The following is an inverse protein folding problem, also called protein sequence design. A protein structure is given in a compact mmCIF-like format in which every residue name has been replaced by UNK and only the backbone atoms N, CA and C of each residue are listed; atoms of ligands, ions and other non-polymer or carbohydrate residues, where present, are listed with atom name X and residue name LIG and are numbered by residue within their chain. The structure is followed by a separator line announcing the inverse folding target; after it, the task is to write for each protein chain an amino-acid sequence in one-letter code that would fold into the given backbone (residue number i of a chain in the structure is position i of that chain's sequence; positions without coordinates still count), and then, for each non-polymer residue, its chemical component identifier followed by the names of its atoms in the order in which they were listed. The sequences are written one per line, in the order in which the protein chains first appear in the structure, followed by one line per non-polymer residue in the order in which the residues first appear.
data_IF_035787541363
#
_entry.id   IF_035787541363
#
_cell.length_a   1.000
_cell.length_b   1.000
_cell.length_c   1.000
_cell.angle_alpha   90.00
_cell.angle_beta   90.00
_cell.angle_gamma   90.00
#
_symmetry.space_group_name_H-M   'P 1'
#
loop_
_entity.id
_entity.type
_entity.pdbx_description
1 polymer ?
#
# COMPACT_ATOMS: atom_id res chain seq x y z
N UNK A 1 -16.30 82.45 -37.74
CA UNK A 1 -16.51 83.25 -36.58
C UNK A 1 -16.42 81.45 -34.85
N UNK A 2 -16.66 81.79 -33.89
CA UNK A 2 -16.12 80.88 -32.65
C UNK A 2 -17.19 79.39 -32.69
N UNK A 3 -16.36 78.14 -32.41
CA UNK A 3 -16.78 77.42 -31.34
C UNK A 3 -15.90 76.43 -31.31
N UNK A 4 -15.26 76.35 -29.90
CA UNK A 4 -14.46 75.65 -29.31
C UNK A 4 -15.09 74.28 -28.89
N UNK A 5 -14.89 72.70 -29.30
CA UNK A 5 -15.24 71.72 -28.18
C UNK A 5 -14.05 70.22 -28.38
N UNK A 6 -13.03 70.66 -27.71
CA UNK A 6 -12.98 69.42 -27.27
C UNK A 6 -13.70 68.60 -26.27
N UNK A 7 -13.98 67.29 -26.59
CA UNK A 7 -14.22 66.26 -25.43
C UNK A 7 -13.45 65.17 -25.81
N UNK A 8 -12.86 64.40 -25.28
CA UNK A 8 -11.96 63.00 -25.55
C UNK A 8 -12.59 61.68 -25.78
N UNK A 9 -12.16 60.99 -26.84
CA UNK A 9 -12.63 59.67 -27.46
C UNK A 9 -12.12 58.78 -26.34
N UNK A 10 -12.63 57.57 -25.97
CA UNK A 10 -11.52 56.63 -24.80
C UNK A 10 -10.80 55.66 -25.91
N UNK A 11 -9.44 55.28 -25.09
CA UNK A 11 -8.80 55.10 -25.79
C UNK A 11 -8.73 53.00 -25.43
N UNK A 12 -9.61 52.74 -26.68
CA UNK A 12 -10.02 50.90 -25.70
C UNK A 12 -8.84 50.55 -25.88
N UNK A 13 -8.40 49.72 -25.03
CA UNK A 13 -7.42 49.24 -24.66
C UNK A 13 -7.58 47.86 -24.59
N UNK A 14 -7.36 47.05 -25.43
CA UNK A 14 -7.56 45.55 -25.67
C UNK A 14 -6.93 44.65 -24.96
N UNK A 15 -7.22 44.97 -23.65
CA UNK A 15 -5.90 43.77 -22.28
C UNK A 15 -6.64 42.19 -22.41
N UNK A 16 -5.65 41.67 -24.01
CA UNK A 16 -6.18 40.45 -23.86
C UNK A 16 -4.53 39.78 -23.25
N UNK A 17 -4.70 39.18 -22.35
CA UNK A 17 -3.90 38.18 -21.81
C UNK A 17 -3.75 37.47 -20.81
N UNK A 18 -3.82 36.34 -20.90
CA UNK A 18 -3.17 35.18 -20.59
C UNK A 18 -4.03 33.86 -19.24
N UNK A 19 -5.67 34.37 -19.13
CA UNK A 19 -6.01 33.25 -17.95
C UNK A 19 -5.74 32.23 -18.33
N UNK A 20 -4.67 31.46 -18.02
CA UNK A 20 -4.22 30.88 -18.22
C UNK A 20 -4.54 29.10 -17.71
N UNK A 21 -5.30 27.98 -18.31
CA UNK A 21 -6.05 26.97 -17.43
C UNK A 21 -5.04 26.34 -16.84
N UNK A 22 -4.88 26.15 -15.79
CA UNK A 22 -4.16 25.76 -14.70
C UNK A 22 -5.00 24.34 -14.58
N UNK A 23 -4.73 23.37 -15.60
CA UNK A 23 -5.34 21.89 -15.79
C UNK A 23 -4.65 21.39 -14.66
N UNK A 24 -5.15 21.24 -13.86
CA UNK A 24 -4.88 20.63 -12.08
C UNK A 24 -5.33 19.07 -12.84
N UNK A 25 -4.12 18.47 -13.05
CA UNK A 25 -3.63 17.05 -13.48
C UNK A 25 -4.24 16.34 -12.20
N UNK A 26 -5.02 15.03 -12.93
CA UNK A 26 -6.03 14.50 -12.08
C UNK A 26 -4.56 13.68 -11.01
N UNK A 27 -5.62 13.70 -9.76
CA UNK A 27 -3.74 12.58 -8.57
C UNK A 27 -3.42 11.74 -9.29
N UNK A 28 -2.26 11.73 -8.92
CA UNK A 28 -1.69 10.27 -9.97
C UNK A 28 -1.98 9.06 -8.82
N UNK A 29 -2.73 8.28 -9.58
CA UNK A 29 -3.11 7.36 -8.70
C UNK A 29 -2.25 6.19 -8.79
N UNK A 30 -1.98 5.96 -7.15
CA UNK A 30 -1.17 4.57 -6.93
C UNK A 30 -1.37 3.75 -5.86
N UNK A 31 -2.49 2.52 -6.95
CA UNK A 31 -2.92 1.71 -6.68
C UNK A 31 -2.39 0.79 -5.54
N UNK A 32 -2.96 0.15 -4.54
CA UNK A 32 -1.85 -0.41 -2.97
C UNK A 32 -2.87 -0.86 -2.33
N UNK A 33 -2.25 -1.99 -1.40
CA UNK A 33 -3.31 -3.00 -0.92
C UNK A 33 -2.05 -3.21 0.99
N UNK A 34 -3.21 -2.81 1.48
CA UNK A 34 -2.51 -3.00 2.95
C UNK A 34 -3.25 -4.94 3.60
N UNK A 35 -2.73 -5.47 3.85
CA UNK A 35 -3.72 -6.91 4.11
C UNK A 35 -3.04 -7.28 5.48
N UNK A 36 -3.97 -7.57 6.40
CA UNK A 36 -3.84 -8.15 7.61
C UNK A 36 -4.41 -9.19 8.48
N UNK A 37 -3.66 -10.27 8.87
CA UNK A 37 -2.14 -10.26 8.86
C UNK A 37 -2.17 -10.76 7.47
N UNK A 38 -0.61 -11.00 7.07
CA UNK A 38 0.19 -11.23 5.87
C UNK A 38 1.12 -12.60 6.13
N UNK A 39 1.56 -12.47 7.91
CA UNK A 39 2.54 -13.96 7.75
C UNK A 39 1.66 -14.73 8.93
N UNK A 40 2.35 -15.93 9.39
CA UNK A 40 1.68 -16.56 10.33
C UNK A 40 0.61 -17.32 10.04
N UNK A 41 -0.15 -17.08 8.94
CA UNK A 41 -1.73 -17.39 8.54
C UNK A 41 -1.87 -18.92 9.61
N UNK A 42 -2.77 -19.08 9.46
CA UNK A 42 -3.14 -20.67 10.16
C UNK A 42 -3.86 -21.30 8.93
N UNK A 43 -2.75 -22.72 8.42
CA UNK A 43 -2.85 -23.60 7.49
C UNK A 43 -4.22 -23.96 7.19
N UNK A 44 -5.00 -24.31 7.74
CA UNK A 44 -6.86 -25.16 8.12
C UNK A 44 -7.03 -23.75 7.49
N UNK A 45 -7.16 -22.60 7.02
CA UNK A 45 -7.84 -21.24 7.05
C UNK A 45 -8.21 -20.60 7.61
N UNK A 46 -7.88 -19.40 7.42
CA UNK A 46 -8.10 -17.87 8.17
C UNK A 46 -8.65 -16.88 7.24
N UNK A 47 -9.29 -15.97 7.92
CA UNK A 47 -10.18 -14.94 7.67
C UNK A 47 -8.94 -13.73 7.18
N UNK A 48 -8.63 -12.96 6.53
CA UNK A 48 -7.72 -11.54 5.86
C UNK A 48 -8.32 -10.68 5.60
N UNK A 49 -8.27 -9.63 6.36
CA UNK A 49 -8.96 -8.34 6.01
C UNK A 49 -7.48 -6.96 4.96
N UNK A 50 -8.43 -7.01 3.91
CA UNK A 50 -7.95 -6.40 2.92
C UNK A 50 -8.23 -4.87 2.83
N UNK A 51 -7.52 -3.98 3.19
CA UNK A 51 -7.64 -2.76 2.40
C UNK A 51 -7.03 -2.06 1.08
N UNK A 52 -7.64 -1.60 0.24
CA UNK A 52 -7.62 -0.55 -0.67
C UNK A 52 -7.58 0.42 -1.05
N UNK A 53 -6.51 1.53 -1.50
CA UNK A 53 -6.22 2.72 -1.86
C UNK A 53 -5.75 2.93 -2.81
N UNK A 54 -5.76 4.64 -3.19
CA UNK A 54 -4.99 4.85 -4.39
C UNK A 54 -5.88 4.07 -5.98
N UNK A 55 -6.41 3.72 -6.17
CA UNK A 55 -7.05 3.25 -6.85
C UNK A 55 -7.74 3.92 -8.12
N UNK A 56 -8.10 3.92 -9.36
CA UNK A 56 -8.88 4.53 -10.39
C UNK A 56 -10.13 3.72 -10.37
N UNK A 57 -11.64 4.43 -9.74
CA UNK A 57 -12.73 3.62 -9.71
C UNK A 57 -13.42 4.19 -11.18
N UNK A 58 -12.88 5.18 -12.38
CA UNK A 58 -13.54 5.37 -13.39
C UNK A 58 -12.82 4.62 -14.51
N UNK A 59 -11.22 4.07 -14.47
CA UNK A 59 -10.80 3.57 -15.32
C UNK A 59 -11.41 2.08 -15.66
N UNK A 60 -10.88 2.12 -17.18
CA UNK A 60 -11.44 0.77 -17.77
C UNK A 60 -12.94 0.80 -17.66
N UNK A 61 -13.64 1.45 -17.83
CA UNK A 61 -15.25 1.48 -17.96
C UNK A 61 -15.70 1.31 -16.44
N UNK A 62 -14.93 1.64 -15.36
CA UNK A 62 -16.06 1.63 -13.97
C UNK A 62 -16.18 0.03 -13.81
N UNK A 63 -14.93 -0.81 -14.36
CA UNK A 63 -15.63 -2.63 -14.24
C UNK A 63 -14.74 -3.04 -13.17
N UNK A 64 -13.64 -2.03 -12.31
CA UNK A 64 -12.85 -2.21 -11.25
C UNK A 64 -11.47 -3.09 -10.79
N UNK A 65 -11.54 -3.82 -10.13
CA UNK A 65 -10.50 -4.74 -9.86
C UNK A 65 -11.08 -6.01 -9.15
N UNK A 66 -10.58 -7.26 -9.46
CA UNK A 66 -10.61 -8.55 -8.39
C UNK A 66 -9.89 -8.38 -7.58
N UNK A 67 -10.12 -8.47 -6.40
CA UNK A 67 -9.45 -8.47 -4.68
C UNK A 67 -9.59 -10.37 -4.77
N UNK A 68 -8.15 -10.98 -4.68
CA UNK A 68 -8.05 -12.36 -4.84
C UNK A 68 -7.54 -13.00 -3.67
N UNK A 69 -7.09 -14.27 -3.21
CA UNK A 69 -6.15 -14.65 -3.04
C UNK A 69 -5.45 -16.17 -3.39
N UNK A 70 -4.01 -16.51 -3.79
CA UNK A 70 -3.56 -17.88 -4.41
C UNK A 70 -2.33 -17.57 -5.54
N UNK A 71 -1.97 -18.08 -6.46
CA UNK A 71 -0.58 -18.02 -6.99
C UNK A 71 -0.70 -17.23 -8.19
N UNK A 72 0.77 -16.04 -7.97
CA UNK A 72 0.55 -15.39 -9.20
C UNK A 72 1.41 -16.36 -10.06
N UNK A 73 0.80 -17.03 -11.50
CA UNK A 73 1.07 -18.03 -12.28
C UNK A 73 0.85 -16.78 -13.31
N UNK A 74 1.47 -16.70 -14.31
CA UNK A 74 1.61 -15.57 -15.43
C UNK A 74 0.31 -15.24 -15.97
N UNK A 75 -0.65 -16.28 -16.44
CA UNK A 75 -1.59 -16.05 -16.66
C UNK A 75 -2.96 -15.60 -15.71
N UNK A 76 -2.70 -14.95 -14.05
CA UNK A 76 -3.48 -14.81 -13.37
C UNK A 76 -4.45 -14.03 -13.64
N UNK A 77 -4.21 -13.25 -14.16
CA UNK A 77 -5.37 -11.88 -15.06
C UNK A 77 -6.27 -12.38 -15.55
N UNK A 78 -6.45 -13.15 -16.01
CA UNK A 78 -7.11 -14.77 -16.97
C UNK A 78 -8.06 -15.47 -16.25
N UNK A 79 -7.00 -16.22 -15.22
CA UNK A 79 -7.56 -17.51 -15.00
C UNK A 79 -8.49 -17.07 -13.56
N UNK A 80 -9.60 -17.13 -13.81
CA UNK A 80 -10.19 -16.91 -12.22
C UNK A 80 -10.37 -18.48 -11.74
N UNK A 81 -9.91 -19.44 -12.41
CA UNK A 81 -10.09 -20.99 -11.90
C UNK A 81 -8.63 -20.86 -10.65
N UNK A 82 -8.02 -20.40 -10.51
CA UNK A 82 -6.81 -20.68 -9.70
C UNK A 82 -6.83 -20.20 -8.64
N UNK A 83 -7.64 -19.24 -8.30
CA UNK A 83 -7.85 -18.59 -6.87
C UNK A 83 -8.64 -19.61 -5.53
N UNK A 84 -8.64 -19.63 -4.62
CA UNK A 84 -9.21 -20.40 -3.18
C UNK A 84 -10.15 -19.20 -2.90
N UNK A 85 -10.45 -17.80 -2.92
CA UNK A 85 -10.93 -16.96 -2.75
C UNK A 85 -11.14 -15.75 -3.87
N UNK A 86 -12.01 -15.35 -4.03
CA UNK A 86 -12.38 -13.50 -4.69
C UNK A 86 -12.99 -13.04 -4.10
N UNK A 87 -13.07 -11.31 -4.67
CA UNK A 87 -14.16 -10.69 -4.22
C UNK A 87 -14.57 -9.27 -5.10
N UNK A 88 -15.01 -9.47 -6.41
CA UNK A 88 -15.21 -8.30 -7.37
C UNK A 88 -15.79 -7.01 -6.84
N UNK A 89 -14.64 -6.04 -7.03
CA UNK A 89 -14.48 -4.40 -6.27
C UNK A 89 -14.69 -3.66 -7.23
N UNK A 90 -16.02 -2.59 -6.99
CA UNK A 90 -16.38 -1.85 -8.18
C UNK A 90 -17.43 -0.46 -7.42
N UNK A 91 -17.76 0.00 -8.17
CA UNK A 91 -18.84 1.64 -7.53
C UNK A 91 -19.82 1.21 -7.12
N UNK A 92 -20.62 0.48 -7.78
CA UNK A 92 -21.92 -0.41 -7.63
C UNK A 92 -21.70 -2.56 -6.77
N UNK A 93 -20.50 -2.41 -6.37
CA UNK A 93 -20.51 -3.64 -6.06
C UNK A 93 -21.45 -4.05 -4.75
N UNK A 94 -22.32 -4.88 -4.38
CA UNK A 94 -23.17 -5.35 -3.01
C UNK A 94 -23.26 -6.38 -3.15
N UNK A 95 -23.61 -7.08 -2.21
CA UNK A 95 -24.23 -8.80 -2.14
C UNK A 95 -22.87 -9.37 -2.11
N UNK A 96 -23.14 -10.90 -2.05
CA UNK A 96 -21.75 -11.60 -1.91
C UNK A 96 -21.27 -11.87 -3.25
N UNK A 97 -19.92 -12.12 -2.79
CA UNK A 97 -18.57 -11.96 -4.12
C UNK A 97 -18.38 -11.06 -4.38
N UNK A 98 -18.93 -9.85 -4.09
CA UNK A 98 -18.50 -8.09 -4.34
C UNK A 98 -18.60 -7.06 -3.07
N UNK A 99 -17.73 -6.08 -3.88
CA UNK A 99 -17.81 -5.45 -2.79
C UNK A 99 -17.62 -3.63 -3.56
N UNK A 100 -17.93 -2.58 -2.32
CA UNK A 100 -18.14 -1.21 -3.09
C UNK A 100 -16.76 -0.82 -3.06
N UNK A 101 -16.19 -0.39 -4.19
CA UNK A 101 -15.11 0.84 -4.05
C UNK A 101 -15.89 2.21 -4.17
N UNK A 102 -15.33 3.03 -3.72
CA UNK A 102 -15.38 4.39 -3.03
C UNK A 102 -15.26 5.25 -4.79
N UNK A 103 -15.56 6.49 -4.77
CA UNK A 103 -15.25 7.38 -6.07
C UNK A 103 -13.68 8.03 -5.65
N UNK A 104 -13.35 7.67 -4.71
CA UNK A 104 -11.54 7.83 -4.04
C UNK A 104 -10.59 6.89 -4.01
N UNK A 105 -11.13 5.55 -4.86
CA UNK A 105 -10.71 4.23 -5.04
C UNK A 105 -9.95 3.47 -3.55
N UNK A 106 -11.16 3.61 -2.60
CA UNK A 106 -10.91 3.26 -1.46
C UNK A 106 -11.97 1.80 -1.41
N UNK A 107 -11.64 0.90 -0.67
CA UNK A 107 -12.60 0.08 -0.09
C UNK A 107 -11.36 -1.14 1.02
N UNK A 108 -12.70 -1.84 1.52
CA UNK A 108 -11.77 -2.66 2.62
C UNK A 108 -13.01 -4.36 2.16
N UNK A 109 -11.89 -5.30 1.69
CA UNK A 109 -12.92 -6.68 2.05
C UNK A 109 -12.26 -7.39 2.76
N UNK A 110 -12.74 -8.65 3.23
CA UNK A 110 -12.17 -10.07 3.63
C UNK A 110 -12.24 -10.98 2.91
N UNK A 111 -11.17 -11.38 3.15
CA UNK A 111 -10.66 -13.05 2.01
C UNK A 111 -10.24 -14.44 3.16
N UNK A 112 -10.86 -15.42 2.76
CA UNK A 112 -10.58 -16.22 3.20
C UNK A 112 -9.43 -17.43 2.80
N UNK A 113 -8.35 -17.30 3.41
CA UNK A 113 -6.95 -17.67 2.79
C UNK A 113 -6.81 -19.20 3.51
N UNK A 114 -6.11 -20.03 3.17
CA UNK A 114 -5.79 -21.22 3.30
C UNK A 114 -4.26 -22.05 2.71
N UNK A 115 -3.60 -22.77 3.45
CA UNK A 115 -1.99 -23.12 2.73
C UNK A 115 -2.54 -24.39 1.81
N UNK A 116 -3.44 -25.30 1.84
CA UNK A 116 -3.37 -25.73 0.34
C UNK A 116 -5.10 -25.99 0.16
N UNK A 117 -5.53 -26.01 -0.98
CA UNK A 117 -6.29 -26.54 -1.56
C UNK A 117 -6.50 -26.58 -3.36
N UNK A 118 -7.45 -27.56 -3.55
CA UNK A 118 -8.18 -27.89 -5.14
C UNK A 118 -8.26 -26.55 -5.55
N UNK A 119 -7.83 -26.16 -7.09
CA UNK A 119 -8.11 -24.96 -7.92
C UNK A 119 -9.39 -25.50 -8.33
N UNK A 120 -9.81 -24.37 -9.43
CA UNK A 120 -10.68 -24.86 -9.94
C UNK A 120 -10.84 -25.73 -11.41
N UNK A 121 -9.41 -26.18 -12.02
CA UNK A 121 -9.15 -26.83 -12.59
C UNK A 121 -8.73 -28.29 -12.25
N UNK A 122 -8.84 -28.57 -10.96
CA UNK A 122 -8.77 -30.03 -10.14
C UNK A 122 -7.23 -29.84 -9.51
N UNK A 123 -6.79 -28.78 -9.84
CA UNK A 123 -5.47 -29.04 -9.37
C UNK A 123 -4.78 -28.74 -8.40
N UNK A 124 -4.30 -29.45 -7.50
CA UNK A 124 -3.32 -29.11 -6.07
C UNK A 124 -2.75 -27.98 -6.07
N UNK A 125 -3.21 -27.22 -5.13
CA UNK A 125 -1.98 -26.06 -5.09
C UNK A 125 -1.32 -25.86 -3.65
N UNK A 126 -0.45 -25.46 -3.16
CA UNK A 126 0.25 -25.54 -1.70
C UNK A 126 1.00 -24.01 -1.55
N UNK A 127 0.02 -23.09 -1.18
CA UNK A 127 0.32 -21.97 -0.71
C UNK A 127 2.07 -21.66 0.10
N UNK A 128 1.93 -22.92 1.27
CA UNK A 128 2.86 -23.01 2.44
C UNK A 128 4.11 -23.71 1.46
N UNK A 129 4.37 -23.96 0.50
CA UNK A 129 5.63 -24.48 -0.42
C UNK A 129 5.98 -23.52 -1.61
N UNK A 130 5.03 -23.26 -1.96
CA UNK A 130 5.33 -22.11 -3.32
C UNK A 130 5.01 -20.69 -3.36
N UNK A 131 4.55 -20.14 -2.35
CA UNK A 131 3.97 -19.24 -1.81
C UNK A 131 2.72 -18.57 -2.67
N UNK A 132 2.19 -17.92 -1.43
CA UNK A 132 0.71 -16.99 -2.72
C UNK A 132 0.73 -15.84 -1.73
N UNK A 133 -0.45 -14.86 -2.41
CA UNK A 133 -0.19 -13.40 -2.71
C UNK A 133 -1.89 -13.31 -2.10
N UNK A 134 -2.03 -12.09 -1.53
CA UNK A 134 -3.33 -11.39 -1.55
C UNK A 134 -3.20 -10.39 -2.85
N UNK A 135 -4.09 -10.30 -3.88
CA UNK A 135 -3.55 -8.91 -5.39
C UNK A 135 -5.01 -8.44 -5.21
N UNK A 136 -4.86 -7.44 -6.04
CA UNK A 136 -5.75 -6.60 -6.57
C UNK A 136 -5.23 -6.32 -7.81
N UNK A 137 -6.51 -6.62 -9.12
CA UNK A 137 -6.04 -6.27 -10.53
C UNK A 137 -7.56 -6.19 -11.60
N UNK A 138 -7.13 -5.27 -12.35
CA UNK A 138 -8.50 -4.98 -13.31
C UNK A 138 -9.47 -6.27 -13.53
N UNK A 139 -10.71 -5.91 -13.34
CA UNK A 139 -11.35 -7.17 -13.76
C UNK A 139 -11.51 -7.31 -14.89
N UNK A 140 -12.34 -8.33 -15.42
CA UNK A 140 -12.63 -9.21 -16.65
C UNK A 140 -11.98 -9.42 -17.88
N UNK A 141 -10.54 -9.52 -17.24
CA UNK A 141 -9.50 -10.09 -18.11
C UNK A 141 -9.17 -8.97 -18.94
N UNK A 142 -9.14 -7.53 -18.39
CA UNK A 142 -8.51 -6.67 -19.29
C UNK A 142 -7.17 -6.44 -19.17
N UNK A 143 -6.36 -6.02 -20.11
CA UNK A 143 -5.19 -6.14 -20.00
C UNK A 143 -4.36 -5.17 -19.42
N UNK A 144 -5.10 -4.04 -19.31
CA UNK A 144 -4.30 -2.66 -18.26
C UNK A 144 -3.78 -3.18 -17.14
N UNK A 145 -2.35 -2.94 -16.93
CA UNK A 145 -1.79 -3.68 -15.54
C UNK A 145 -1.59 -2.72 -14.20
N UNK A 146 -1.71 -1.20 -14.98
CA UNK A 146 -1.21 0.28 -14.73
C UNK A 146 -1.87 0.27 -12.85
N UNK A 147 -2.85 -0.45 -12.63
CA UNK A 147 -3.36 -0.52 -10.79
C UNK A 147 -2.88 -1.87 -10.42
N UNK A 148 -2.34 -3.13 -10.58
CA UNK A 148 -1.91 -4.40 -10.08
C UNK A 148 -1.31 -3.75 -9.24
N UNK A 149 -1.48 -4.60 -7.57
CA UNK A 149 -1.22 -4.13 -6.91
C UNK A 149 -1.25 -5.94 -5.88
N UNK A 150 -0.09 -6.73 -5.37
CA UNK A 150 0.79 -7.77 -4.85
C UNK A 150 1.16 -7.51 -3.13
N UNK A 151 0.79 -8.47 -2.16
CA UNK A 151 1.04 -8.64 -0.86
C UNK A 151 1.43 -10.06 -1.17
N UNK A 152 2.61 -10.79 -0.95
CA UNK A 152 2.70 -11.81 -0.87
C UNK A 152 2.42 -12.08 1.01
N UNK A 153 1.73 -13.60 1.22
CA UNK A 153 1.80 -13.77 2.68
C UNK A 153 2.07 -15.33 2.85
N UNK A 154 2.44 -15.62 3.75
CA UNK A 154 3.17 -16.98 4.78
C UNK A 154 2.20 -17.36 5.15
N UNK A 155 2.07 -18.62 5.55
CA UNK A 155 1.40 -19.98 6.45
C UNK A 155 2.34 -20.16 7.31
N UNK A 156 2.26 -20.44 8.70
CA UNK A 156 2.69 -21.29 9.64
C UNK A 156 2.94 -22.89 9.26
N UNK A 157 4.04 -23.39 9.73
CA UNK A 157 4.46 -24.63 9.23
C UNK A 157 3.36 -25.46 9.92
N UNK A 158 2.64 -26.41 8.88
CA UNK A 158 1.67 -27.34 9.79
C UNK A 158 2.68 -28.33 10.11
N UNK A 159 2.39 -28.20 11.91
CA UNK A 159 2.94 -29.36 13.11
C UNK A 159 2.12 -30.37 12.27
N UNK A 160 2.59 -31.63 12.06
CA UNK A 160 1.93 -33.10 11.52
C UNK A 160 0.88 -33.11 12.75
N UNK A 161 -0.30 -33.30 12.33
CA UNK A 161 -0.97 -34.10 13.85
C UNK A 161 -0.44 -35.18 14.30
N UNK A 162 -0.25 -35.04 15.52
CA UNK A 162 0.29 -35.96 16.19
C UNK A 162 -0.95 -37.44 15.73
N UNK A 163 -0.63 -38.33 15.42
CA UNK A 163 -1.30 -39.63 15.24
C UNK A 163 -1.32 -40.37 16.66
N UNK A 164 -2.51 -40.52 17.15
CA UNK A 164 -2.98 -40.93 18.79
C UNK A 164 -1.40 -41.80 18.98
N UNK A 165 -0.60 -41.51 19.93
CA UNK A 165 -0.13 -42.43 20.98
C UNK A 165 -1.15 -43.07 21.94
N UNK A 166 -0.74 -44.25 21.96
CA UNK A 166 -1.19 -45.09 23.33
C UNK A 166 -1.40 -44.35 24.47
N UNK A 167 -2.16 -44.63 25.34
CA UNK A 167 -2.09 -43.20 26.73
C UNK A 167 -0.91 -44.22 27.61
N UNK A 168 -0.57 -43.08 28.02
CA UNK A 168 0.34 -43.59 29.09
C UNK A 168 0.48 -42.61 30.06
N UNK A 169 -0.34 -42.79 31.30
CA UNK A 169 -0.49 -41.47 32.94
C UNK A 169 0.17 -41.62 33.58
N UNK A 170 0.06 -40.76 34.27
CA UNK A 170 0.91 -40.12 35.30
C UNK A 170 2.34 -40.17 35.73
N UNK A 171 3.22 -39.47 36.66
CA UNK A 171 2.52 -38.39 37.88
C UNK A 171 3.57 -36.96 37.72
N UNK A 172 2.96 -36.08 38.28
CA UNK A 172 3.40 -34.80 38.62
C UNK A 172 4.08 -35.06 40.36
N UNK A 173 5.01 -34.42 40.87
CA UNK A 173 5.42 -34.20 41.43
C UNK A 173 4.94 -32.50 41.92
N UNK A 174 4.84 -31.97 43.23
CA UNK A 174 4.58 -30.29 43.13
C UNK A 174 5.57 -29.61 44.47
N UNK A 175 5.60 -28.69 44.59
CA UNK A 175 6.48 -27.84 45.38
C UNK A 175 7.55 -28.11 46.65
N UNK A 176 8.30 -26.69 46.54
CA UNK A 176 8.88 -26.50 47.51
C UNK A 176 8.24 -26.18 48.68
N UNK A 177 8.99 -26.44 50.33
CA UNK A 177 9.22 -24.92 51.00
C UNK A 177 10.84 -24.18 51.51
N UNK A 178 10.92 -23.15 51.29
CA UNK A 178 11.51 -22.63 52.05
C UNK A 178 12.69 -22.71 53.54
N UNK A 179 13.82 -21.85 53.09
CA UNK A 179 15.11 -21.54 54.25
C UNK A 179 15.07 -20.17 54.16
N UNK A 180 15.99 -19.91 55.48
CA UNK A 180 16.30 -18.43 55.96
C UNK A 180 17.00 -18.01 57.04
N UNK A 181 17.78 -16.75 57.11
CA UNK A 181 18.20 -15.73 56.28
C UNK A 181 19.08 -14.99 55.57
N UNK A 182 20.02 -14.21 55.98
CA UNK A 182 20.18 -13.09 56.60
C UNK A 182 21.26 -12.06 56.21
N UNK A 183 20.61 -10.03 56.11
CA UNK A 183 21.51 -9.10 56.33
C UNK A 183 22.04 -8.89 54.92
N UNK A 184 21.95 -7.54 54.70
CA UNK A 184 22.55 -6.71 53.68
C UNK A 184 22.99 -5.56 54.10
N UNK A 185 23.28 -4.45 53.45
CA UNK A 185 24.12 -4.09 52.06
C UNK A 185 24.94 -3.46 52.18
N UNK A 186 26.47 -2.84 50.89
CA UNK A 186 26.40 -1.25 51.17
C UNK A 186 26.98 -1.03 49.50
N UNK A 187 26.78 0.09 49.42
CA UNK A 187 26.75 0.92 48.23
C UNK A 187 28.22 1.80 47.87
N UNK A 188 28.89 1.82 46.63
CA UNK A 188 30.07 2.58 46.14
C UNK A 188 29.51 2.90 45.07
N UNK A 189 29.84 3.50 43.86
CA UNK A 189 29.51 3.95 42.73
C UNK A 189 30.77 4.82 41.78
N UNK A 190 30.43 4.65 40.87
CA UNK A 190 31.55 4.72 39.34
C UNK A 190 32.43 3.77 39.23
N UNK A 191 32.96 3.80 37.90
CA UNK A 191 33.76 4.70 36.84
C UNK A 191 33.36 4.07 35.29
N UNK A 192 33.40 4.96 34.48
CA UNK A 192 32.90 4.67 33.46
C UNK A 192 34.24 5.15 32.45
N UNK A 193 34.67 4.39 31.39
CA UNK A 193 35.31 4.50 30.61
C UNK A 193 35.00 2.70 29.05
N UNK A 194 34.51 2.93 28.03
CA UNK A 194 35.02 4.07 26.83
C UNK A 194 36.61 3.26 25.62
N UNK A 195 36.04 2.26 24.83
CA UNK A 195 36.84 2.30 23.79
C UNK A 195 36.54 1.28 22.33
N UNK A 196 36.92 1.59 21.65
CA UNK A 196 36.31 0.85 20.33
C UNK A 196 37.41 0.87 19.70
N UNK A 197 38.02 -0.27 18.80
CA UNK A 197 38.60 0.40 17.96
C UNK A 197 38.12 0.51 16.16
N UNK A 198 39.18 0.88 15.30
CA UNK A 198 38.49 1.22 13.74
C UNK A 198 38.99 0.33 12.69
N UNK A 199 38.65 0.86 11.32
CA UNK A 199 38.45 -0.35 10.18
C UNK A 199 40.11 -0.29 8.98
N UNK A 200 40.07 -1.25 8.89
CA UNK A 200 39.91 -1.38 6.83
C UNK A 200 41.58 -1.33 6.67
N UNK A 201 41.79 -2.44 5.63
CA UNK A 201 42.93 -2.70 4.64
C UNK A 201 43.60 -4.02 4.65
N UNK A 202 44.13 -4.19 4.01
CA UNK A 202 43.96 -4.68 2.65
C UNK A 202 45.28 -5.96 1.71
N UNK A 203 44.76 -6.19 0.73
CA UNK A 203 45.48 -7.27 -0.11
C UNK A 203 45.86 -7.55 -1.27
N UNK A 204 46.69 -8.13 -1.88
CA UNK A 204 46.45 -8.84 -3.10
C UNK A 204 46.48 -10.04 -3.33
N UNK A 205 45.57 -10.77 -4.44
CA UNK A 205 45.99 -11.81 -5.43
C UNK A 205 46.82 -13.50 -5.08
N UNK A 206 46.43 -14.01 -5.40
CA UNK A 206 46.77 -15.35 -6.24
C UNK A 206 45.48 -15.71 -6.61
N UNK A 207 45.47 -16.25 -8.13
CA UNK A 207 44.65 -17.32 -8.59
C UNK A 207 44.89 -18.67 -9.44
N UNK A 208 44.51 -19.63 -10.09
CA UNK A 208 43.20 -19.63 -10.45
C UNK A 208 42.45 -20.70 -10.31
N UNK A 209 40.99 -20.96 -10.28
CA UNK A 209 40.79 -22.14 -11.20
C UNK A 209 38.62 -21.87 -11.39
N UNK A 210 38.04 -21.74 -12.78
CA UNK A 210 36.51 -22.37 -12.28
C UNK A 210 34.92 -21.85 -11.80
N UNK A 211 34.72 -21.78 -12.86
CA UNK A 211 33.34 -21.67 -13.23
C UNK A 211 31.98 -20.97 -12.49
N UNK A 212 30.48 -20.74 -13.08
CA UNK A 212 29.84 -19.70 -12.27
C UNK A 212 29.58 -18.55 -12.43
N UNK A 213 29.37 -17.57 -12.57
CA UNK A 213 28.82 -16.51 -12.24
C UNK A 213 27.38 -15.89 -11.56
N UNK A 214 27.87 -15.88 -10.10
CA UNK A 214 26.51 -15.70 -9.92
C UNK A 214 25.74 -14.36 -10.30
N UNK A 215 24.49 -14.31 -10.40
CA UNK A 215 23.27 -13.08 -10.98
C UNK A 215 23.42 -12.71 -9.55
N UNK A 216 23.85 -11.33 -10.15
CA UNK A 216 24.00 -10.23 -9.51
C UNK A 216 22.73 -9.78 -8.83
N UNK A 217 22.17 -9.85 -7.38
CA UNK A 217 20.93 -9.81 -6.42
C UNK A 217 20.72 -7.94 -6.98
N UNK A 218 20.44 -7.05 -7.98
CA UNK A 218 20.51 -5.97 -7.62
C UNK A 218 19.31 -5.67 -6.73
N UNK A 219 19.87 -4.43 -5.65
CA UNK A 219 18.99 -4.35 -4.27
C UNK A 219 17.61 -3.32 -4.67
N UNK A 220 16.89 -3.88 -4.38
CA UNK A 220 15.54 -3.44 -4.53
C UNK A 220 15.67 -1.77 -4.63
N UNK A 221 15.22 -1.29 -5.88
CA UNK A 221 15.53 0.55 -5.40
C UNK A 221 14.22 0.42 -5.16
N UNK A 222 14.40 1.42 -3.52
CA UNK A 222 13.27 2.03 -2.96
C UNK A 222 12.96 3.24 -3.84
N UNK A 223 11.84 3.10 -4.64
CA UNK A 223 11.26 4.39 -5.35
C UNK A 223 11.48 5.65 -3.89
N UNK A 224 11.76 6.15 -4.50
CA UNK A 224 12.09 7.80 -3.42
C UNK A 224 10.44 8.05 -3.07
N UNK A 225 10.23 8.34 -1.93
CA UNK A 225 9.06 8.56 -1.44
C UNK A 225 8.76 10.35 -2.13
N UNK A 226 7.53 10.20 -2.97
CA UNK A 226 7.32 11.28 -3.55
C UNK A 226 7.50 12.84 -2.37
N UNK A 227 8.17 13.70 -2.54
CA UNK A 227 8.03 14.97 -1.66
C UNK A 227 6.80 15.72 -1.17
N UNK A 228 6.99 15.73 0.44
CA UNK A 228 5.97 15.98 1.27
C UNK A 228 5.11 16.75 0.31
N UNK A 229 3.44 16.36 0.89
CA UNK A 229 2.42 17.54 0.69
C UNK A 229 2.77 19.08 1.10
N UNK A 230 3.16 19.57 0.16
CA UNK A 230 3.07 21.02 0.56
C UNK A 230 1.83 21.99 0.79
N UNK A 231 2.33 22.78 2.11
CA UNK A 231 1.38 23.35 2.30
C UNK A 231 0.20 24.32 1.59
N UNK A 232 -1.22 24.19 2.06
CA UNK A 232 -1.52 24.89 0.86
C UNK A 232 -2.49 26.14 1.39
N UNK A 233 -1.44 27.04 1.73
CA UNK A 233 -0.88 28.08 1.68
C UNK A 233 -1.15 29.36 0.69
N UNK A 234 -0.70 28.49 -1.01
CA UNK A 234 -1.14 29.38 -1.79
C UNK A 234 -2.02 29.37 -2.33
N UNK A 235 -2.87 28.21 -2.29
CA UNK A 235 -4.82 28.19 -2.62
C UNK A 235 -5.59 29.31 -1.66
N UNK A 236 -5.26 29.28 -0.01
CA UNK A 236 -6.13 30.15 0.59
C UNK A 236 -5.60 32.14 -0.10
N UNK A 237 -4.14 32.28 -0.26
CA UNK A 237 -4.33 33.38 -0.82
C UNK A 237 -4.79 33.91 -2.01
N UNK A 238 -4.99 32.51 -3.33
CA UNK A 238 -5.52 33.06 -4.78
C UNK A 238 -7.07 33.26 -4.22
N UNK A 239 -7.56 32.43 -2.87
CA UNK A 239 -9.36 32.45 -2.85
C UNK A 239 -9.22 33.97 -2.17
N UNK A 240 -8.30 34.58 -1.32
CA UNK A 240 -8.16 35.69 -0.65
C UNK A 240 -8.41 36.90 -1.58
N UNK A 241 -7.45 36.79 -2.73
CA UNK A 241 -6.90 37.93 -3.53
C UNK A 241 -8.37 38.02 -4.28
N UNK A 242 -9.06 36.82 -5.03
CA UNK A 242 -10.50 36.86 -5.69
C UNK A 242 -11.85 37.49 -4.80
N UNK A 243 -11.89 37.27 -3.78
CA UNK A 243 -12.78 37.51 -3.12
C UNK A 243 -12.56 39.20 -2.52
N UNK A 244 -11.69 39.40 -2.44
CA UNK A 244 -11.56 41.35 -2.00
C UNK A 244 -11.66 41.96 -3.42
N UNK A 245 -11.29 41.09 -4.45
CA UNK A 245 -11.37 41.61 -5.76
C UNK A 245 -13.14 42.04 -6.55
N UNK A 246 -14.20 40.44 -6.02
CA UNK A 246 -15.19 40.89 -6.20
C UNK A 246 -16.04 41.64 -5.17
N UNK A 247 -15.48 41.73 -3.75
CA UNK A 247 -16.24 43.08 -2.97
C UNK A 247 -15.54 44.37 -3.34
N UNK A 248 -14.68 44.46 -4.26
CA UNK A 248 -14.48 46.17 -4.62
C UNK A 248 -15.24 46.71 -5.95
N UNK A 249 -15.50 45.62 -6.89
CA UNK A 249 -16.58 45.43 -8.07
C UNK A 249 -18.07 45.72 -7.67
N UNK A 250 -17.97 45.16 -6.24
CA UNK A 250 -19.72 45.33 -5.58
C UNK A 250 -19.51 46.61 -5.03
N UNK A 251 -18.26 46.93 -4.66
CA UNK A 251 -18.57 48.54 -3.90
C UNK A 251 -18.13 49.33 -5.18
N UNK A 252 -18.12 49.29 -6.29
CA UNK A 252 -17.85 50.26 -7.03
C UNK A 252 -19.95 50.39 -7.56
N UNK A 253 -20.02 49.23 -8.15
CA UNK A 253 -21.37 49.10 -8.74
C UNK A 253 -22.56 49.61 -8.13
N UNK A 254 -22.33 50.18 -6.70
CA UNK A 254 -23.17 50.64 -5.91
C UNK A 254 -23.01 52.02 -5.25
N UNK A 255 -22.07 52.49 -6.30
CA UNK A 255 -21.77 53.91 -6.18
C UNK A 255 -21.55 54.81 -7.91
N UNK A 256 -22.87 53.95 -8.09
CA UNK A 256 -23.14 54.77 -9.45
C UNK A 256 -24.93 55.12 -9.56
#
# INVERSE_FOLDING_TARGET
MSRCQRILGPVVAVAAAGAGLVAVAPPAHAASLRVSPTANLAPGGQQVTVAGSGFDAARNNGFGVYVVFGPRRGDFHRNANAFASAVWVHRGGSGAGQARMSAAGTFTVTLRVKAKYTDGDGRAVDCAATGCYVMAFAAHGVPDRSQDAFVPVSFRASRPSGGTAPGGGASSPAAAPSGRTTAAPNTTASTAASSSPTAAGAAPQASPAGSATPLAVEPYRVTAAGAPARSPWPFWLAVGAVAAAALAVRRLARRR
#
